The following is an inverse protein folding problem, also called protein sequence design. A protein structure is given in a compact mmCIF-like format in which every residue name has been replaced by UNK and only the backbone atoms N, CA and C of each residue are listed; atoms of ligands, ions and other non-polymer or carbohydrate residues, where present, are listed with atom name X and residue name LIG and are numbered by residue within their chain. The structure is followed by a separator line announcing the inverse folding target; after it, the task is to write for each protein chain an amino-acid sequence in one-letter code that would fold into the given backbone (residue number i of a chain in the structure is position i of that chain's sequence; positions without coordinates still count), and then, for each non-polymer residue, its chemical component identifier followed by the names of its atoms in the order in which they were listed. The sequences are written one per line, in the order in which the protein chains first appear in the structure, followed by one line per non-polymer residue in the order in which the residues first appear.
data_IF_698572782148
#
_entry.id   IF_698572782148
#
_cell.length_a   1.000
_cell.length_b   1.000
_cell.length_c   1.000
_cell.angle_alpha   90.00
_cell.angle_beta   90.00
_cell.angle_gamma   90.00
#
_symmetry.space_group_name_H-M   'P 1'
#
loop_
_entity.id
_entity.type
_entity.pdbx_description
1 polymer ?
#
# COMPACT_ATOMS: atom_id res chain seq x y z
N UNK A 1 -10.17 -12.33 1.26
CA UNK A 1 -10.48 -11.43 2.45
C UNK A 1 -10.64 -12.00 3.57
N UNK A 2 -9.88 -11.56 4.85
CA UNK A 2 -10.30 -11.57 5.91
C UNK A 2 -10.97 -10.69 7.04
N UNK A 3 -11.27 -11.34 8.19
CA UNK A 3 -11.73 -10.85 9.21
C UNK A 3 -10.80 -10.14 10.08
N UNK A 4 -11.55 -9.44 11.23
CA UNK A 4 -10.22 -8.65 12.44
C UNK A 4 -9.54 -9.47 13.46
N UNK A 5 -10.18 -10.60 13.30
CA UNK A 5 -9.60 -12.22 13.92
C UNK A 5 -8.61 -13.13 13.22
N UNK A 6 -8.37 -12.51 11.55
CA UNK A 6 -7.78 -13.33 10.60
C UNK A 6 -8.57 -14.42 10.17
N UNK A 7 -9.32 -15.18 10.39
CA UNK A 7 -10.69 -15.79 9.85
C UNK A 7 -10.88 -15.24 8.50
N UNK A 8 -11.22 -16.51 7.79
CA UNK A 8 -11.63 -15.85 6.34
C UNK A 8 -13.02 -15.23 6.21
N UNK A 9 -12.94 -14.37 5.51
CA UNK A 9 -14.19 -14.12 4.99
C UNK A 9 -14.87 -14.39 3.38
N UNK A 10 -15.88 -14.87 2.96
CA UNK A 10 -16.50 -15.86 1.66
C UNK A 10 -16.10 -14.24 0.55
N UNK A 11 -14.81 -14.07 0.09
CA UNK A 11 -14.64 -13.30 -1.22
C UNK A 11 -15.49 -13.54 -2.34
N UNK A 12 -16.37 -14.59 -2.43
CA UNK A 12 -17.05 -14.78 -3.69
C UNK A 12 -18.18 -14.04 -3.47
N UNK A 13 -18.84 -13.90 -2.60
CA UNK A 13 -19.91 -12.84 -2.13
C UNK A 13 -19.19 -11.49 -2.48
N UNK A 14 -19.95 -10.89 -3.59
CA UNK A 14 -19.51 -9.48 -4.59
C UNK A 14 -19.92 -8.23 -3.39
N UNK A 15 -21.01 -8.48 -2.54
CA UNK A 15 -21.93 -7.45 -1.53
C UNK A 15 -20.71 -7.64 -0.33
N UNK A 16 -19.43 -8.32 -0.11
CA UNK A 16 -18.55 -8.10 1.03
C UNK A 16 -17.58 -7.08 0.33
N UNK A 17 -17.38 -7.07 -0.57
CA UNK A 17 -16.28 -5.94 -1.45
C UNK A 17 -16.82 -4.59 -1.27
N UNK A 18 -18.01 -4.26 -1.43
CA UNK A 18 -18.33 -2.83 -0.64
C UNK A 18 -18.72 -2.77 0.70
N UNK A 19 -18.51 -3.57 1.23
CA UNK A 19 -18.64 -3.27 2.81
C UNK A 19 -17.33 -2.92 3.43
N UNK A 20 -17.67 -1.58 3.61
CA UNK A 20 -16.47 -1.02 4.59
C UNK A 20 -16.18 -1.35 5.34
N UNK A 21 -16.56 -1.73 6.47
CA UNK A 21 -16.58 -2.37 7.49
C UNK A 21 -15.50 -3.79 7.25
N UNK A 22 -16.05 -4.09 6.64
CA UNK A 22 -15.00 -5.73 6.27
C UNK A 22 -13.55 -4.97 6.05
N UNK A 23 -13.49 -4.00 5.00
CA UNK A 23 -12.19 -3.87 4.76
C UNK A 23 -11.30 -3.20 6.10
N UNK A 24 -12.38 -2.14 7.15
CA UNK A 24 -11.42 -2.14 7.99
C UNK A 24 -11.07 -2.96 9.10
N UNK A 25 -11.91 -3.97 8.81
CA UNK A 25 -11.61 -5.15 10.04
C UNK A 25 -10.62 -5.56 9.62
N UNK A 26 -10.21 -6.35 8.55
CA UNK A 26 -8.78 -6.41 7.93
C UNK A 26 -7.90 -5.93 7.80
N UNK A 27 -7.80 -4.33 7.85
CA UNK A 27 -6.55 -3.41 7.58
C UNK A 27 -6.59 -3.31 9.67
N UNK A 28 -7.25 -3.43 10.48
CA UNK A 28 -6.65 -3.27 11.49
C UNK A 28 -6.42 -4.71 12.02
N UNK A 29 -6.42 -6.44 11.25
CA UNK A 29 -5.61 -7.69 11.85
C UNK A 29 -4.34 -7.19 11.19
N UNK A 30 -4.63 -6.65 9.62
CA UNK A 30 -3.14 -6.68 8.83
C UNK A 30 -2.34 -5.81 9.69
N UNK A 31 -2.64 -4.57 10.45
CA UNK A 31 -2.15 -3.65 11.29
C UNK A 31 -1.51 -4.49 12.24
N UNK A 32 -2.21 -5.09 12.93
CA UNK A 32 -1.32 -5.93 13.90
C UNK A 32 -0.64 -6.75 14.24
N UNK A 33 -0.77 -7.21 12.80
CA UNK A 33 0.15 -8.46 12.61
C UNK A 33 1.64 -7.88 11.99
N UNK A 34 1.32 -6.61 11.23
CA UNK A 34 2.48 -5.70 10.61
C UNK A 34 3.17 -5.48 12.61
N UNK A 35 2.85 -4.72 12.82
CA UNK A 35 3.52 -4.27 14.69
C UNK A 35 3.93 -5.11 15.33
N UNK A 36 3.84 -6.47 15.13
CA UNK A 36 4.20 -7.73 16.00
C UNK A 36 5.63 -8.31 15.02
N UNK A 37 5.20 -8.13 13.35
CA UNK A 37 6.23 -8.49 12.68
C UNK A 37 7.54 -7.12 12.85
N UNK A 38 7.33 -6.19 13.06
CA UNK A 38 8.33 -5.04 12.85
C UNK A 38 9.32 -5.02 14.69
N UNK A 39 8.25 -5.48 15.76
CA UNK A 39 8.87 -5.69 17.03
C UNK A 39 9.50 -6.80 17.19
N UNK A 40 9.43 -8.13 16.60
CA UNK A 40 9.80 -9.61 16.89
C UNK A 40 11.33 -9.01 15.53
N UNK A 41 11.66 -8.10 14.42
CA UNK A 41 12.45 -7.81 13.96
C UNK A 41 13.47 -7.09 14.70
N UNK A 42 13.37 -6.08 15.56
CA UNK A 42 13.74 -4.78 16.16
C UNK A 42 14.36 -5.63 17.67
N UNK A 43 13.34 -6.91 18.12
CA UNK A 43 14.02 -7.14 19.22
C UNK A 43 15.29 -8.03 18.68
N UNK A 44 15.21 -8.46 17.41
CA UNK A 44 16.89 -9.39 17.11
C UNK A 44 17.36 -8.52 16.56
N UNK A 45 17.38 -7.19 15.50
CA UNK A 45 18.39 -6.46 15.02
C UNK A 45 17.74 -5.36 14.98
N UNK A 46 18.19 -4.26 15.62
CA UNK A 46 17.67 -3.02 16.07
C UNK A 46 18.06 -1.89 14.86
N UNK A 47 19.13 -3.04 14.38
CA UNK A 47 19.88 -1.95 12.65
C UNK A 47 19.08 -2.57 11.71
N UNK A 48 18.13 -3.23 11.93
CA UNK A 48 17.39 -3.92 10.64
C UNK A 48 16.75 -2.81 9.56
N UNK A 49 17.09 -2.83 8.58
CA UNK A 49 16.05 -1.99 7.47
C UNK A 49 14.74 -2.52 6.93
N UNK A 50 13.97 -1.70 7.80
CA UNK A 50 12.23 -2.29 7.37
C UNK A 50 11.74 -1.25 6.32
N UNK A 51 10.89 -1.80 4.83
CA UNK A 51 10.35 -1.48 4.25
C UNK A 51 8.76 -1.57 4.26
N UNK A 52 7.89 -1.01 4.26
CA UNK A 52 6.62 -1.47 4.55
C UNK A 52 6.04 -0.91 3.27
N UNK A 53 5.30 -1.42 2.09
CA UNK A 53 4.68 -0.90 1.32
C UNK A 53 3.98 -1.54 0.57
N UNK A 54 2.73 -1.15 0.29
CA UNK A 54 1.96 -1.74 -0.48
C UNK A 54 2.03 -1.64 -2.07
N UNK A 55 1.21 -2.07 -2.69
CA UNK A 55 1.44 -2.52 -4.41
C UNK A 55 0.75 -1.55 -4.90
N UNK A 56 -0.69 -1.17 -4.34
CA UNK A 56 -1.36 0.05 -4.68
C UNK A 56 -2.81 0.58 -2.91
N UNK A 57 -3.18 1.59 -3.48
CA UNK A 57 -3.96 1.79 -2.02
C UNK A 57 -5.69 1.31 -2.55
N UNK A 58 -6.81 1.65 -2.01
CA UNK A 58 -7.91 1.45 -1.74
C UNK A 58 -8.64 1.77 -2.74
N UNK A 59 -9.20 0.83 -3.47
CA UNK A 59 -10.31 1.20 -4.29
C UNK A 59 -11.88 1.51 -3.78
N UNK A 60 -11.32 2.44 -3.28
CA UNK A 60 -12.45 3.38 -2.72
C UNK A 60 -13.14 4.89 -3.56
N UNK A 61 -14.75 5.05 -3.89
CA UNK A 61 -15.54 4.23 -3.27
C UNK A 61 -16.00 3.58 -4.22
N UNK A 62 -16.33 2.12 -3.77
CA UNK A 62 -16.74 1.13 -4.23
C UNK A 62 -17.45 0.68 -5.04
N UNK A 63 -19.10 2.11 -5.07
CA UNK A 63 -19.54 1.95 -6.22
C UNK A 63 -19.25 1.78 -7.45
N UNK A 64 -17.60 2.13 -7.82
CA UNK A 64 -17.13 2.22 -9.25
C UNK A 64 -16.81 1.01 -9.39
N UNK A 65 -16.56 -0.01 -8.52
CA UNK A 65 -16.36 -1.41 -8.82
C UNK A 65 -17.55 -2.21 -9.63
N UNK A 66 -18.74 -1.76 -9.12
CA UNK A 66 -19.57 -2.43 -9.89
C UNK A 66 -19.70 -2.09 -11.32
N UNK A 67 -19.41 -0.60 -11.58
CA UNK A 67 -19.94 -0.52 -13.52
C UNK A 67 -18.04 -0.38 -13.73
N UNK A 68 -17.26 -1.53 -13.02
CA UNK A 68 -16.16 -1.72 -13.49
C UNK A 68 -16.11 -2.00 -15.01
N UNK A 69 -15.85 -1.59 -16.52
CA UNK A 69 -15.78 -1.79 -17.70
C UNK A 69 -17.03 -1.19 -18.27
N UNK A 70 -17.78 -0.38 -17.78
CA UNK A 70 -18.96 -0.12 -18.13
C UNK A 70 -18.97 1.65 -18.60
N UNK A 71 -19.92 1.91 -19.45
CA UNK A 71 -19.34 4.03 -19.46
C UNK A 71 -19.61 4.67 -18.79
N UNK A 72 -20.15 4.29 -16.96
CA UNK A 72 -19.83 5.06 -16.29
C UNK A 72 -19.00 5.28 -15.41
N UNK A 73 -18.02 3.70 -15.54
CA UNK A 73 -16.70 4.09 -14.91
C UNK A 73 -15.72 4.96 -15.08
N UNK A 74 -15.46 6.02 -14.37
CA UNK A 74 -14.55 6.58 -14.29
C UNK A 74 -13.17 6.79 -13.72
N UNK A 75 -12.59 6.37 -14.15
CA UNK A 75 -11.31 6.01 -13.76
C UNK A 75 -10.55 7.55 -12.76
N UNK A 76 -10.96 8.59 -13.20
CA UNK A 76 -10.78 9.63 -12.34
C UNK A 76 -10.92 9.84 -10.99
N UNK A 77 -11.84 9.18 -10.21
CA UNK A 77 -12.37 8.79 -9.51
C UNK A 77 -11.70 8.20 -8.41
N UNK A 78 -11.14 6.81 -8.96
CA UNK A 78 -10.61 5.80 -8.38
C UNK A 78 -8.89 6.49 -8.22
N UNK A 79 -8.64 7.00 -9.21
CA UNK A 79 -7.18 6.91 -8.62
C UNK A 79 -6.34 7.23 -8.14
N UNK A 80 -6.83 8.93 -7.41
CA UNK A 80 -6.06 9.22 -6.32
C UNK A 80 -6.41 8.24 -5.00
N UNK A 81 -6.87 7.63 -5.06
CA UNK A 81 -6.96 6.11 -3.88
C UNK A 81 -6.21 5.46 -4.08
N UNK A 82 -6.51 4.71 -5.78
CA UNK A 82 -5.29 3.56 -5.55
C UNK A 82 -3.89 3.96 -5.72
N UNK A 83 -3.60 5.50 -5.74
CA UNK A 83 -2.11 5.75 -6.33
C UNK A 83 -1.67 6.15 -4.15
N UNK A 84 -2.30 6.38 -3.52
CA UNK A 84 -2.08 6.57 -2.05
C UNK A 84 -1.90 5.27 -1.75
N UNK A 85 -0.62 4.77 -1.74
CA UNK A 85 0.05 3.81 -1.47
C UNK A 85 0.27 3.73 -0.13
N UNK A 86 0.42 2.53 1.15
CA UNK A 86 1.67 2.67 2.43
C UNK A 86 2.63 2.41 1.79
N UNK A 87 3.70 3.57 2.44
CA UNK A 87 5.41 3.63 2.11
C UNK A 87 5.91 4.22 2.92
N UNK A 88 6.56 3.64 4.05
CA UNK A 88 7.55 3.76 4.95
C UNK A 88 8.60 2.88 4.94
N UNK A 89 9.72 3.49 5.52
CA UNK A 89 11.14 2.99 5.67
C UNK A 89 11.69 3.33 6.95
N UNK A 90 11.80 2.32 7.96
CA UNK A 90 12.44 2.64 9.22
C UNK A 90 14.15 2.03 8.87
N UNK A 91 14.95 2.89 9.59
CA UNK A 91 16.50 2.48 9.91
C UNK A 91 16.75 3.12 11.04
N UNK A 92 17.60 2.48 11.72
CA UNK A 92 18.59 3.42 13.11
C UNK A 92 17.68 4.02 13.78
N UNK A 93 16.64 3.20 14.56
CA UNK A 93 15.16 3.81 14.97
C UNK A 93 14.88 4.98 14.64
N UNK A 94 14.88 5.56 13.33
CA UNK A 94 14.45 6.66 12.82
C UNK A 94 13.45 6.29 11.29
N UNK A 95 12.39 6.85 11.23
CA UNK A 95 11.93 7.39 9.99
C UNK A 95 12.29 7.67 8.91
N UNK A 96 12.87 7.21 7.85
CA UNK A 96 13.11 7.59 6.80
C UNK A 96 11.68 8.67 5.92
N UNK A 97 12.48 9.94 5.65
CA UNK A 97 11.43 11.18 4.73
C UNK A 97 11.48 10.80 3.53
N UNK A 98 10.71 9.95 3.05
CA UNK A 98 10.25 9.23 1.56
C UNK A 98 8.86 10.26 1.36
N UNK A 99 8.22 11.03 1.94
CA UNK A 99 7.01 11.68 1.84
C UNK A 99 7.14 12.65 0.03
N UNK A 100 5.92 12.12 -0.70
CA UNK A 100 5.71 12.53 -2.12
C UNK A 100 6.41 11.45 -2.93
N UNK A 101 7.33 10.43 -2.13
CA UNK A 101 8.05 9.83 -3.53
C UNK A 101 7.01 8.82 -3.23
N UNK A 102 7.26 8.38 -5.08
CA UNK A 102 7.08 7.01 -5.65
C UNK A 102 7.47 5.49 -4.94
N UNK A 103 6.50 4.86 -4.49
CA UNK A 103 7.19 3.30 -4.72
C UNK A 103 7.82 3.02 -5.14
N UNK A 104 8.11 3.07 -6.45
CA UNK A 104 9.26 2.63 -7.56
C UNK A 104 10.92 3.30 -6.86
N UNK A 105 10.70 4.75 -5.96
CA UNK A 105 11.79 4.90 -5.70
C UNK A 105 12.24 5.06 -4.48
N UNK A 106 11.38 4.03 -3.71
CA UNK A 106 11.75 3.65 -1.99
C UNK A 106 13.23 3.08 -2.29
N UNK A 107 13.02 1.81 -2.52
CA UNK A 107 14.50 0.86 -2.63
C UNK A 107 15.74 2.22 -3.57
N UNK A 108 15.51 3.00 -4.44
CA UNK A 108 16.83 3.80 -4.79
C UNK A 108 16.79 4.42 -3.48
N UNK A 109 15.88 5.18 -2.67
CA UNK A 109 15.88 6.32 -1.77
C UNK A 109 17.24 5.40 -0.90
N UNK A 110 16.26 4.10 -0.25
CA UNK A 110 17.10 3.40 0.66
C UNK A 110 18.73 2.81 0.41
N UNK A 111 19.10 2.45 -0.81
CA UNK A 111 20.71 2.13 -1.41
C UNK A 111 21.33 3.73 -1.44
N UNK A 112 20.46 4.89 -2.01
CA UNK A 112 21.37 5.77 -1.68
C UNK A 112 21.87 6.31 -0.46
N UNK A 113 21.20 6.55 0.90
CA UNK A 113 20.96 6.90 1.88
C UNK A 113 21.91 6.03 2.87
N UNK A 114 21.64 4.71 2.73
CA UNK A 114 22.24 3.86 3.60
C UNK A 114 23.30 3.63 2.95
N UNK A 115 23.52 2.96 2.08
CA UNK A 115 24.43 2.54 1.29
C UNK A 115 25.53 3.48 0.26
N UNK A 116 24.88 4.88 0.52
CA UNK A 116 25.84 5.77 -0.50
C UNK A 116 26.48 5.59 -1.94
N UNK A 117 25.20 5.13 -2.81
CA UNK A 117 25.00 4.54 -4.00
C UNK A 117 24.53 5.91 -4.81
N UNK A 118 24.73 5.91 -6.15
CA UNK A 118 24.13 7.04 -6.69
C UNK A 118 23.10 6.75 -7.93
N UNK A 119 21.91 5.70 -7.11
CA UNK A 119 21.13 5.41 -8.70
C UNK A 119 20.04 6.88 -8.89
N UNK A 120 19.55 6.95 -9.93
CA UNK A 120 19.12 8.09 -10.33
C UNK A 120 17.72 7.75 -9.96
N UNK A 121 16.57 8.52 -9.41
CA UNK A 121 15.29 8.62 -9.44
C UNK A 121 14.39 8.45 -11.05
N UNK A 122 13.78 7.73 -10.69
CA UNK A 122 12.57 7.73 -11.79
C UNK A 122 11.39 8.55 -11.80
N UNK A 123 11.27 9.46 -12.51
CA UNK A 123 9.85 9.93 -13.33
C UNK A 123 8.80 9.52 -12.21
N UNK A 124 8.16 10.43 -11.73
CA UNK A 124 6.82 9.74 -10.92
C UNK A 124 5.97 9.90 -11.91
N UNK A 125 5.28 8.64 -12.62
CA UNK A 125 4.41 8.28 -13.56
C UNK A 125 3.04 8.60 -13.49
N UNK A 126 2.78 9.92 -13.09
CA UNK A 126 1.72 10.90 -12.90
C UNK A 126 0.93 10.25 -13.84
N UNK A 127 1.03 9.21 -14.88
CA UNK A 127 0.80 9.10 -16.82
C UNK A 127 0.41 7.79 -16.68
N UNK A 128 0.40 7.28 -15.54
CA UNK A 128 0.11 5.07 -16.31
C UNK A 128 -1.19 5.17 -15.80
N UNK A 129 -1.91 6.35 -15.86
CA UNK A 129 -3.46 5.98 -16.24
C UNK A 129 -3.38 5.06 -17.14
N UNK A 130 -4.09 3.55 -16.76
CA UNK A 130 -4.30 2.82 -17.12
C UNK A 130 -5.06 2.98 -18.11
N UNK A 131 -4.66 3.24 -19.63
CA UNK A 131 -5.31 3.26 -21.25
C UNK A 131 -5.55 1.80 -21.00
N UNK A 132 -7.12 1.53 -20.85
CA UNK A 132 -7.39 0.26 -21.35
C UNK A 132 -8.01 0.74 -22.60
N UNK A 133 -7.80 0.41 -23.74
CA UNK A 133 -8.13 0.60 -24.47
C UNK A 133 -8.77 -0.89 -25.26
#
# INVERSE_FOLDING_TARGET
VINEEGGAVDYRNTSNWADKSLYLNQLKYVNACMENAVDGILQNDRNAIIIIQSDHGVRYPYHMMECYGTPEYDATIETPYMQNILNCVYYQGKEMDIEGKSGINTLRIVLNEIFMTNYEMLDNPEKYLYQYK
#
